data_IF_632650006579
#
_entry.id   IF_632650006579
#
_cell.length_a   1.000
_cell.length_b   1.000
_cell.length_c   1.000
_cell.angle_alpha   90.00
_cell.angle_beta   90.00
_cell.angle_gamma   90.00
#
_symmetry.space_group_name_H-M   'P 1'
#
loop_
_entity.id
_entity.type
_entity.pdbx_description
1 polymer ?
#
# COMPACT_ATOMS: atom_id res chain seq x y z
N UNK A 1 -69.26 -2.50 27.26
CA UNK A 1 -68.20 -2.71 26.79
C UNK A 1 -67.44 -2.93 27.75
N UNK A 2 -67.03 -3.70 28.08
CA UNK A 2 -66.35 -4.16 29.24
C UNK A 2 -65.21 -3.91 29.67
N UNK A 3 -64.42 -3.80 30.68
CA UNK A 3 -63.08 -3.07 31.03
C UNK A 3 -62.35 -4.35 30.22
N UNK A 4 -60.71 -3.74 30.14
CA UNK A 4 -59.53 -4.48 30.22
C UNK A 4 -58.50 -3.23 30.77
N UNK A 5 -58.20 -2.98 32.01
CA UNK A 5 -57.32 -2.62 32.29
C UNK A 5 -56.38 -4.01 32.63
N UNK A 6 -55.58 -3.70 31.73
CA UNK A 6 -54.56 -4.68 32.38
C UNK A 6 -52.81 -4.32 31.95
N UNK A 7 -52.28 -3.80 33.01
CA UNK A 7 -50.81 -3.64 32.50
C UNK A 7 -50.07 -5.19 33.03
N UNK A 8 -49.87 -5.75 31.60
CA UNK A 8 -49.09 -6.54 31.31
C UNK A 8 -47.68 -6.15 32.18
N UNK A 9 -47.45 -6.69 33.07
CA UNK A 9 -45.91 -6.84 33.39
C UNK A 9 -45.36 -7.72 32.32
N UNK A 10 -44.01 -6.93 31.96
CA UNK A 10 -43.11 -7.66 31.08
C UNK A 10 -42.91 -8.88 32.15
N UNK A 11 -43.07 -10.44 31.53
CA UNK A 11 -42.92 -11.41 31.95
C UNK A 11 -41.68 -11.27 30.70
N UNK A 12 -40.60 -11.74 31.51
CA UNK A 12 -39.22 -12.24 30.89
C UNK A 12 -39.73 -13.61 31.42
N UNK A 13 -39.80 -14.42 30.00
CA UNK A 13 -39.74 -15.87 30.26
C UNK A 13 -38.74 -16.34 30.97
N UNK A 14 -38.52 -17.08 32.18
CA UNK A 14 -37.81 -17.63 33.05
C UNK A 14 -37.20 -18.75 31.51
N UNK A 15 -35.89 -18.61 30.95
CA UNK A 15 -35.54 -19.39 30.58
C UNK A 15 -34.78 -20.08 31.38
N UNK A 16 -35.81 -21.35 31.73
CA UNK A 16 -35.12 -22.44 32.77
C UNK A 16 -34.39 -23.36 32.19
N UNK A 17 -33.09 -22.86 31.75
CA UNK A 17 -31.72 -22.96 30.79
C UNK A 17 -30.25 -22.53 31.20
N UNK A 18 -30.33 -21.65 32.68
CA UNK A 18 -29.19 -21.51 33.00
C UNK A 18 -28.23 -23.07 33.69
N UNK A 19 -27.24 -23.33 32.52
CA UNK A 19 -26.64 -24.65 32.76
C UNK A 19 -25.44 -24.19 33.91
N UNK A 20 -26.33 -25.50 35.01
CA UNK A 20 -25.41 -25.15 36.06
C UNK A 20 -24.24 -26.36 35.99
N UNK A 21 -23.03 -26.19 36.24
CA UNK A 21 -21.82 -26.45 35.92
C UNK A 21 -22.24 -27.16 37.58
N UNK A 22 -21.83 -28.33 37.92
CA UNK A 22 -21.23 -28.95 39.34
C UNK A 22 -19.89 -28.02 39.81
N UNK A 23 -19.90 -27.98 41.27
CA UNK A 23 -18.53 -27.70 41.40
C UNK A 23 -16.96 -28.63 40.62
N UNK A 24 -17.74 -30.09 40.96
CA UNK A 24 -16.81 -31.22 40.54
C UNK A 24 -16.14 -30.82 39.08
N UNK A 25 -17.29 -30.29 38.16
CA UNK A 25 -16.76 -29.86 36.48
C UNK A 25 -15.87 -28.33 36.35
N UNK A 26 -15.98 -27.62 37.28
CA UNK A 26 -15.14 -26.95 37.73
C UNK A 26 -13.83 -26.94 38.17
N UNK A 27 -14.01 -27.73 39.11
CA UNK A 27 -12.71 -28.21 39.64
C UNK A 27 -11.75 -28.89 38.62
N UNK A 28 -12.72 -29.96 37.45
CA UNK A 28 -11.85 -30.50 36.67
C UNK A 28 -11.42 -30.16 35.09
N UNK A 29 -12.10 -28.57 35.30
CA UNK A 29 -11.67 -27.88 34.16
C UNK A 29 -10.60 -26.66 35.03
N UNK A 30 -10.19 -26.30 35.93
CA UNK A 30 -9.26 -26.10 36.55
C UNK A 30 -8.11 -26.93 37.17
N UNK A 31 -8.05 -28.72 36.99
CA UNK A 31 -6.99 -29.22 36.92
C UNK A 31 -6.45 -29.21 35.07
N UNK A 32 -7.56 -29.30 34.30
CA UNK A 32 -6.94 -29.67 33.08
C UNK A 32 -6.18 -28.03 32.76
N UNK A 33 -6.48 -26.82 33.09
CA UNK A 33 -5.99 -25.68 32.90
C UNK A 33 -4.12 -25.87 33.29
N UNK A 34 -3.55 -25.92 32.38
CA UNK A 34 -2.42 -25.76 33.50
C UNK A 34 -1.51 -24.65 32.99
N UNK A 35 -0.81 -24.13 34.09
CA UNK A 35 -0.39 -22.92 33.65
C UNK A 35 1.04 -22.49 32.60
N UNK A 36 0.79 -23.48 31.86
CA UNK A 36 1.54 -23.53 30.47
C UNK A 36 0.43 -22.95 29.27
N UNK A 37 -0.99 -23.62 29.82
CA UNK A 37 -1.98 -23.12 28.81
C UNK A 37 -1.89 -21.21 28.85
N UNK A 38 -1.70 -21.14 30.16
CA UNK A 38 -1.94 -19.04 30.08
C UNK A 38 -0.35 -18.62 30.09
N UNK A 39 0.05 -19.02 29.38
CA UNK A 39 1.71 -18.77 29.08
C UNK A 39 1.36 -17.05 28.12
N UNK A 40 1.91 -15.90 29.02
CA UNK A 40 1.13 -15.11 27.78
C UNK A 40 2.64 -14.71 27.08
N UNK A 41 4.08 -15.32 27.36
CA UNK A 41 5.18 -15.08 26.81
C UNK A 41 4.79 -16.01 25.26
N UNK A 42 4.55 -17.32 25.11
CA UNK A 42 3.89 -18.03 24.57
C UNK A 42 3.08 -17.55 23.29
N UNK A 43 2.54 -16.65 23.34
CA UNK A 43 1.92 -15.70 22.66
C UNK A 43 2.78 -14.70 21.65
N UNK A 44 3.97 -14.15 22.17
CA UNK A 44 5.00 -13.47 21.63
C UNK A 44 6.20 -14.46 20.53
N UNK A 45 6.29 -15.31 21.45
CA UNK A 45 7.04 -16.52 20.77
C UNK A 45 6.65 -16.92 19.85
N UNK A 46 5.48 -17.45 19.30
CA UNK A 46 4.78 -17.44 18.21
C UNK A 46 4.69 -16.46 16.94
N UNK A 47 5.26 -15.59 16.48
CA UNK A 47 6.47 -15.36 15.53
C UNK A 47 5.95 -16.62 14.25
N UNK A 48 4.99 -16.77 13.67
CA UNK A 48 4.81 -18.20 12.47
C UNK A 48 5.49 -17.94 11.49
N UNK A 49 6.98 -18.82 11.20
CA UNK A 49 8.12 -18.23 10.57
C UNK A 49 7.82 -18.48 8.93
N UNK A 50 6.60 -18.75 9.05
CA UNK A 50 5.62 -18.16 7.84
C UNK A 50 4.98 -16.54 7.58
N UNK A 51 4.94 -16.16 8.71
CA UNK A 51 4.34 -14.88 8.79
C UNK A 51 5.45 -13.91 8.93
N UNK A 52 6.66 -14.15 9.49
CA UNK A 52 7.72 -13.22 9.67
C UNK A 52 8.60 -12.88 8.12
N UNK A 53 8.10 -14.47 7.59
CA UNK A 53 8.57 -14.40 6.07
C UNK A 53 7.49 -13.88 5.06
N UNK A 54 6.36 -14.28 5.36
CA UNK A 54 5.38 -13.48 4.69
C UNK A 54 5.54 -11.42 4.92
N UNK A 55 6.08 -11.17 6.06
CA UNK A 55 5.95 -9.80 6.13
C UNK A 55 7.45 -9.10 5.58
N UNK A 56 8.45 -9.84 5.59
CA UNK A 56 9.78 -9.69 5.07
C UNK A 56 9.52 -9.60 3.53
N UNK A 57 8.57 -10.34 2.88
CA UNK A 57 8.12 -10.35 1.48
C UNK A 57 7.78 -8.82 1.07
N UNK A 58 6.27 -8.73 2.15
CA UNK A 58 5.76 -7.52 2.10
C UNK A 58 6.35 -6.07 1.64
N UNK A 59 7.65 -5.97 3.19
CA UNK A 59 8.67 -5.00 3.22
C UNK A 59 9.15 -5.46 1.64
N UNK A 60 9.77 -6.13 1.34
CA UNK A 60 10.58 -6.34 0.37
C UNK A 60 9.88 -5.68 -1.35
N UNK A 61 8.66 -5.93 -1.38
CA UNK A 61 7.57 -5.55 -2.07
C UNK A 61 7.11 -4.32 -2.13
N UNK A 62 7.30 -3.59 -1.07
CA UNK A 62 7.20 -2.24 -0.91
C UNK A 62 8.07 -1.47 -1.13
N UNK A 63 9.46 -2.06 -0.16
CA UNK A 63 10.56 -1.17 -0.95
C UNK A 63 10.92 -0.91 -2.37
N UNK A 64 10.23 -2.43 -3.28
CA UNK A 64 10.51 -2.35 -5.09
C UNK A 64 9.79 -0.61 -5.46
N UNK A 65 8.60 -0.74 -4.99
CA UNK A 65 7.32 0.48 -5.20
C UNK A 65 7.85 1.51 -5.16
N UNK A 66 8.72 1.79 -4.22
CA UNK A 66 9.10 2.74 -3.66
C UNK A 66 10.30 3.35 -4.44
N UNK A 67 11.14 2.23 -4.55
CA UNK A 67 12.23 2.64 -5.58
C UNK A 67 12.09 3.16 -7.02
N UNK A 68 10.91 2.13 -7.60
CA UNK A 68 10.40 2.42 -9.06
C UNK A 68 10.13 4.30 -8.73
N UNK A 69 9.30 4.18 -7.70
CA UNK A 69 9.09 6.07 -7.84
C UNK A 69 9.98 6.78 -7.31
N UNK A 70 11.67 6.36 -6.86
CA UNK A 70 12.32 7.33 -7.13
C UNK A 70 12.80 7.20 -8.11
N UNK A 71 12.72 6.18 -8.98
CA UNK A 71 13.54 6.17 -10.37
C UNK A 71 12.78 7.09 -11.24
N UNK A 72 11.82 6.63 -11.17
CA UNK A 72 10.98 8.01 -12.22
C UNK A 72 10.57 9.41 -11.27
N UNK A 73 11.25 9.75 -10.34
CA UNK A 73 11.07 10.86 -9.57
C UNK A 73 12.69 11.19 -10.30
N UNK A 74 13.60 10.59 -10.16
CA UNK A 74 14.88 10.74 -10.57
C UNK A 74 14.98 11.44 -12.23
N UNK A 75 14.31 10.49 -12.96
CA UNK A 75 14.20 10.94 -14.70
C UNK A 75 13.39 12.11 -14.85
N UNK A 76 12.91 12.33 -14.06
CA UNK A 76 11.44 13.53 -14.71
C UNK A 76 11.33 14.62 -13.79
N UNK A 77 11.80 14.28 -12.77
CA UNK A 77 11.59 15.83 -11.77
C UNK A 77 13.22 16.21 -11.54
N UNK A 78 14.52 15.53 -11.27
CA UNK A 78 15.59 16.18 -10.25
C UNK A 78 16.60 14.52 -10.18
N UNK A 79 17.81 14.85 -11.05
CA UNK A 79 18.46 13.40 -10.96
C UNK A 79 19.26 13.24 -10.07
N UNK A 80 19.52 13.60 -8.58
CA UNK A 80 20.21 13.64 -7.64
C UNK A 80 18.82 13.09 -6.31
N UNK A 81 17.29 13.01 -7.21
CA UNK A 81 16.83 12.72 -5.60
C UNK A 81 17.13 11.20 -5.54
N UNK A 82 17.23 11.11 -3.64
CA UNK A 82 16.88 9.90 -3.21
C UNK A 82 15.58 10.64 -2.03
N UNK A 83 14.90 9.18 -1.30
CA UNK A 83 14.41 8.96 -0.57
C UNK A 83 15.14 8.99 0.57
N UNK A 84 15.07 9.18 2.03
CA UNK A 84 16.18 8.50 3.11
C UNK A 84 15.46 7.91 3.31
N UNK A 85 16.86 6.55 3.87
CA UNK A 85 16.33 5.03 3.87
C UNK A 85 15.55 5.37 5.01
N UNK A 86 15.99 5.56 6.20
CA UNK A 86 14.83 5.68 7.11
C UNK A 86 13.62 5.96 7.00
N UNK A 87 12.93 6.37 6.20
CA UNK A 87 11.78 7.06 5.48
C UNK A 87 10.97 6.44 5.16
N UNK A 88 11.91 5.31 4.14
CA UNK A 88 11.41 4.53 2.97
C UNK A 88 11.23 2.78 3.63
N UNK A 89 12.07 2.66 4.77
CA UNK A 89 12.31 1.60 5.64
C UNK A 89 10.58 1.49 6.81
N UNK A 90 10.58 2.94 7.58
CA UNK A 90 9.27 3.15 7.88
C UNK A 90 8.07 3.20 7.11
N UNK A 91 7.99 3.93 6.31
CA UNK A 91 6.56 3.64 4.75
C UNK A 91 6.71 1.86 4.48
N UNK A 92 7.89 1.28 4.23
CA UNK A 92 7.76 -0.05 3.68
C UNK A 92 7.02 -1.23 4.93
N UNK A 93 7.79 -0.86 6.24
CA UNK A 93 6.99 -1.48 7.52
C UNK A 93 5.94 -1.47 7.66
N UNK A 94 5.33 -0.35 7.51
CA UNK A 94 3.62 0.07 7.35
C UNK A 94 3.00 -0.62 6.31
N UNK A 95 3.61 -0.59 5.41
CA UNK A 95 2.92 -1.30 3.98
C UNK A 95 2.83 -2.80 4.55
N UNK A 96 3.93 -3.47 4.88
CA UNK A 96 4.30 -4.99 4.88
C UNK A 96 2.85 -5.34 5.16
N UNK A 97 2.22 -5.19 6.51
CA UNK A 97 0.71 -5.78 6.87
C UNK A 97 -0.20 -5.90 5.70
N UNK A 98 -0.10 -5.07 4.89
CA UNK A 98 -1.08 -4.92 3.74
C UNK A 98 -1.24 -6.58 2.94
N UNK A 99 0.58 -6.41 2.50
CA UNK A 99 0.86 -7.68 1.83
C UNK A 99 0.94 -8.74 2.39
N UNK A 100 0.75 -8.81 3.96
CA UNK A 100 0.56 -10.15 4.32
C UNK A 100 -1.00 -10.42 4.62
N UNK A 101 -1.70 -9.45 4.77
CA UNK A 101 -3.11 -10.03 5.01
C UNK A 101 -3.73 -10.81 3.05
N UNK A 102 -3.39 -10.03 2.17
CA UNK A 102 -3.30 -10.20 0.91
C UNK A 102 -2.88 -11.53 0.19
N UNK A 103 -1.99 -11.89 0.94
CA UNK A 103 -0.89 -12.81 0.68
C UNK A 103 0.20 -12.51 -0.37
N UNK A 104 0.91 -11.60 -0.60
CA UNK A 104 1.61 -10.65 -1.10
C UNK A 104 0.89 -10.09 -2.38
N UNK A 105 -0.65 -10.24 -2.63
CA UNK A 105 -1.02 -9.83 -3.62
C UNK A 105 -1.90 -8.38 -2.87
N UNK A 106 -2.41 -7.31 -4.28
CA UNK A 106 -3.30 -6.47 -4.15
C UNK A 106 -4.60 -6.28 -3.59
N UNK A 107 -4.67 -5.65 -2.67
CA UNK A 107 -6.29 -5.63 -1.88
C UNK A 107 -7.48 -6.25 -2.80
N UNK A 108 -8.64 -6.96 -2.84
CA UNK A 108 -9.37 -7.09 -3.32
C UNK A 108 -9.85 -5.62 -4.49
N UNK A 109 -10.19 -4.79 -3.29
CA UNK A 109 -10.87 -3.24 -4.21
C UNK A 109 -10.01 -2.48 -4.24
N UNK A 110 -8.44 -3.05 -5.11
CA UNK A 110 -7.36 -2.75 -5.79
C UNK A 110 -7.24 -3.54 -7.26
N UNK A 111 -7.66 -4.43 -6.70
CA UNK A 111 -7.23 -5.80 -7.70
C UNK A 111 -8.41 -5.04 -9.16
N UNK A 112 -9.48 -5.01 -8.66
CA UNK A 112 -10.79 -4.70 -9.56
C UNK A 112 -10.74 -3.03 -10.81
N UNK A 113 -9.44 -2.67 -10.38
CA UNK A 113 -8.59 -1.22 -11.04
C UNK A 113 -7.60 -1.62 -11.47
N UNK A 114 -6.73 -2.60 -11.54
CA UNK A 114 -5.31 -2.99 -11.79
C UNK A 114 -5.55 -2.53 -13.74
N UNK A 115 -6.71 -2.44 -14.67
CA UNK A 115 -6.30 -2.34 -15.66
C UNK A 115 -6.51 -1.10 -16.55
N UNK A 116 -7.51 -0.51 -15.31
CA UNK A 116 -7.79 1.41 -14.85
C UNK A 116 -6.31 1.90 -14.74
N UNK A 117 -5.80 1.42 -13.36
CA UNK A 117 -4.41 1.93 -13.24
C UNK A 117 -3.28 1.54 -14.28
N UNK A 118 -3.07 0.30 -14.97
CA UNK A 118 -2.46 0.18 -15.79
C UNK A 118 -2.55 1.38 -17.46
N UNK A 119 -3.77 1.41 -17.62
CA UNK A 119 -4.17 2.07 -18.29
C UNK A 119 -4.04 3.29 -18.12
N UNK A 120 -3.84 4.16 -17.22
CA UNK A 120 -4.26 5.79 -16.60
C UNK A 120 -2.05 6.00 -16.85
N UNK A 121 -1.08 4.60 -16.12
CA UNK A 121 -0.10 4.64 -16.25
C UNK A 121 0.10 4.64 -17.71
N UNK A 122 0.05 3.98 -18.70
CA UNK A 122 0.39 3.73 -20.27
C UNK A 122 0.17 5.18 -20.68
N UNK A 123 -1.45 5.62 -20.56
CA UNK A 123 -1.35 7.31 -21.32
C UNK A 123 -0.85 8.07 -20.59
N UNK A 124 -0.48 8.10 -19.71
CA UNK A 124 0.32 8.91 -19.01
C UNK A 124 1.67 9.31 -19.16
N UNK A 125 2.19 7.73 -19.23
CA UNK A 125 4.00 7.75 -19.97
C UNK A 125 3.94 8.32 -21.40
N UNK A 126 2.45 7.34 -22.04
CA UNK A 126 2.46 8.24 -23.30
C UNK A 126 2.44 9.53 -23.89
N UNK A 127 1.57 10.39 -23.29
CA UNK A 127 1.30 11.66 -23.17
C UNK A 127 2.72 12.66 -22.99
N UNK A 128 3.01 11.94 -21.42
CA UNK A 128 4.24 13.22 -21.13
C UNK A 128 5.46 12.54 -22.41
N UNK A 129 5.91 11.44 -22.78
CA UNK A 129 6.53 11.20 -23.46
C UNK A 129 6.87 12.38 -24.96
N UNK A 130 5.52 12.22 -24.82
CA UNK A 130 5.08 12.81 -26.39
C UNK A 130 5.35 14.60 -26.32
N UNK A 131 5.19 15.00 -25.01
CA UNK A 131 5.23 16.55 -24.30
C UNK A 131 7.02 16.82 -24.91
N UNK A 132 7.91 15.90 -23.98
CA UNK A 132 9.12 15.98 -23.82
C UNK A 132 9.37 15.63 -25.72
N UNK A 133 9.00 14.99 -26.32
CA UNK A 133 9.52 14.77 -27.82
C UNK A 133 9.19 15.91 -28.54
N UNK A 134 8.30 16.60 -28.37
CA UNK A 134 7.59 18.01 -29.01
C UNK A 134 8.62 18.88 -28.22
N UNK A 135 8.69 19.28 -27.06
CA UNK A 135 9.85 20.09 -26.61
C UNK A 135 11.35 19.94 -27.06
N UNK A 136 11.83 19.01 -27.16
CA UNK A 136 12.79 18.43 -27.83
C UNK A 136 13.55 19.00 -28.78
N UNK A 137 12.33 18.43 -30.11
CA UNK A 137 12.23 19.15 -31.55
C UNK A 137 11.86 20.49 -31.63
N UNK A 138 11.21 21.25 -30.84
CA UNK A 138 11.18 22.40 -30.90
C UNK A 138 12.71 23.08 -30.56
N UNK A 139 13.08 22.82 -29.46
CA UNK A 139 14.60 23.26 -29.49
C UNK A 139 15.74 23.06 -30.62
N UNK A 140 15.67 22.04 -31.11
CA UNK A 140 16.53 21.48 -32.62
C UNK A 140 15.71 22.44 -33.43
N UNK A 141 14.84 23.04 -33.68
CA UNK A 141 13.88 23.89 -34.50
C UNK A 141 14.81 25.13 -34.35
N UNK A 142 15.07 25.58 -33.00
CA UNK A 142 15.04 26.92 -32.54
C UNK A 142 16.98 26.73 -32.88
N UNK A 143 17.75 25.86 -32.40
CA UNK A 143 19.11 25.71 -32.94
C UNK A 143 19.31 25.76 -33.86
N UNK A 144 18.75 25.37 -34.97
CA UNK A 144 18.89 25.40 -36.59
C UNK A 144 18.56 26.74 -37.07
N UNK A 145 17.54 27.27 -36.41
CA UNK A 145 16.85 28.95 -36.92
C UNK A 145 18.12 29.69 -36.73
N UNK A 146 18.44 29.90 -35.51
CA UNK A 146 20.38 30.32 -34.99
C UNK A 146 21.19 30.18 -35.61
N UNK A 147 21.59 29.03 -35.79
CA UNK A 147 22.85 28.26 -36.60
C UNK A 147 22.34 29.01 -38.46
N UNK A 148 21.84 28.95 -38.87
CA UNK A 148 21.39 29.65 -40.25
C UNK A 148 21.43 31.15 -40.18
N UNK A 149 20.73 31.64 -39.32
CA UNK A 149 21.11 33.14 -38.74
C UNK A 149 22.47 33.54 -38.49
N UNK A 150 23.29 32.88 -38.13
CA UNK A 150 24.72 32.84 -37.63
C UNK A 150 25.41 32.73 -39.61
N UNK A 151 25.06 32.02 -40.11
CA UNK A 151 25.93 31.55 -41.30
C UNK A 151 25.13 32.49 -42.70
N UNK A 152 23.93 33.38 -42.30
CA UNK A 152 24.46 34.24 -43.61
C UNK A 152 24.34 35.71 -42.68
N UNK A 153 24.82 35.95 -41.55
CA UNK A 153 25.64 37.34 -40.85
C UNK A 153 26.87 37.21 -40.35
N UNK A 154 27.23 36.30 -41.57
CA UNK A 154 28.79 36.35 -41.66
C UNK A 154 29.74 37.62 -42.93
N UNK A 155 29.10 38.70 -42.69
CA UNK A 155 30.37 38.91 -43.93
C UNK A 155 31.52 39.27 -43.87
N UNK A 156 32.29 38.64 -45.01
CA UNK A 156 33.39 39.01 -45.33
C UNK A 156 33.56 39.93 -47.05
N UNK A 157 33.66 40.86 -47.30
CA UNK A 157 34.68 41.75 -47.18
C UNK A 157 35.68 41.28 -47.32
N UNK A 158 36.24 40.58 -48.23
CA UNK A 158 37.68 40.45 -48.47
C UNK A 158 37.38 39.67 -50.44
N UNK A 159 37.79 40.95 -50.89
CA UNK A 159 38.07 40.99 -52.26
C UNK A 159 37.89 42.62 -52.96
N UNK A 160 39.57 42.50 -52.79
CA UNK A 160 39.79 44.31 -53.61
C UNK A 160 39.17 44.76 -55.00
#
# INVERSE_FOLDING_TARGET
>A
MENLTEYSENEIPNDDGLETHSKADEDALLNEITEQDFNPDEAVAKTDPKEAAALAAGEATSMAVIGVTEEVIRQFVHKDFMFDEAQVKGVAGAAAPLFVKYGGELPPWLVQYKEELTFVMAAGALGFSSYHQVKELKALDRAKEIQAAKEDGAPDHAAD
#
